data_IF_755850357510
#
_entry.id   IF_755850357510
#
_cell.length_a   1.000
_cell.length_b   1.000
_cell.length_c   1.000
_cell.angle_alpha   90.00
_cell.angle_beta   90.00
_cell.angle_gamma   90.00
#
_symmetry.space_group_name_H-M   'P 1'
#
loop_
_entity.id
_entity.type
_entity.pdbx_description
1 polymer ?
#
# COMPACT_ATOMS: atom_id res chain seq x y z
N UNK A 1 25.61 0.06 -1.08
CA UNK A 1 25.30 1.46 -0.58
C UNK A 1 23.87 1.18 -0.02
N UNK A 2 23.87 1.67 0.97
CA UNK A 2 22.71 1.19 2.08
C UNK A 2 21.72 2.81 2.01
N UNK A 3 21.22 2.07 1.41
CA UNK A 3 19.21 3.20 1.32
C UNK A 3 18.82 3.88 2.30
N UNK A 4 19.14 4.61 2.95
CA UNK A 4 18.46 5.71 3.57
C UNK A 4 17.15 6.84 3.49
N UNK A 5 16.58 6.37 3.43
CA UNK A 5 15.05 7.00 3.63
C UNK A 5 15.41 8.72 3.64
N UNK A 6 15.91 9.34 3.07
CA UNK A 6 15.98 11.11 3.20
C UNK A 6 14.71 11.79 2.01
N UNK A 7 14.22 11.99 2.44
CA UNK A 7 13.07 13.39 1.89
C UNK A 7 13.64 14.24 1.37
N UNK A 8 13.41 14.48 -0.08
CA UNK A 8 14.25 15.68 -0.96
C UNK A 8 13.63 16.40 -0.23
N UNK A 9 12.20 16.84 -0.24
CA UNK A 9 11.24 17.72 0.21
C UNK A 9 10.38 17.41 1.74
N UNK A 10 10.25 18.17 2.14
CA UNK A 10 9.14 18.60 3.35
C UNK A 10 7.71 19.54 3.20
N UNK A 11 7.21 18.68 3.23
CA UNK A 11 5.55 20.08 3.01
C UNK A 11 5.80 21.08 4.07
N UNK A 12 5.11 21.85 3.50
CA UNK A 12 4.97 23.12 4.85
C UNK A 12 3.80 23.10 5.72
N UNK A 13 4.05 23.20 6.76
CA UNK A 13 3.04 22.94 7.98
C UNK A 13 1.98 23.42 8.00
N UNK A 14 1.09 23.13 7.95
CA UNK A 14 -0.59 23.42 7.70
C UNK A 14 -1.26 23.49 9.08
N UNK A 15 -1.75 22.13 10.06
CA UNK A 15 -1.76 22.45 11.40
C UNK A 15 -0.55 22.69 12.49
N UNK A 16 -0.12 23.45 13.01
CA UNK A 16 1.13 23.11 14.15
C UNK A 16 0.19 21.65 15.26
N UNK A 17 -0.71 21.85 15.70
CA UNK A 17 -1.14 21.00 16.35
C UNK A 17 -0.96 19.69 15.89
N UNK A 18 -1.32 19.32 15.17
CA UNK A 18 -1.11 18.11 14.32
C UNK A 18 0.43 17.68 13.82
N UNK A 19 0.60 18.75 13.53
CA UNK A 19 2.41 18.42 13.61
C UNK A 19 3.01 18.29 14.79
N UNK A 20 2.80 19.01 16.02
CA UNK A 20 3.56 18.81 16.93
C UNK A 20 3.02 17.08 17.53
N UNK A 21 1.77 16.78 17.52
CA UNK A 21 1.55 15.25 18.01
C UNK A 21 2.31 14.40 17.24
N UNK A 22 2.42 14.66 16.15
CA UNK A 22 3.02 13.60 14.91
C UNK A 22 4.43 13.76 15.44
N UNK A 23 5.17 14.78 15.22
CA UNK A 23 6.49 15.38 15.65
C UNK A 23 6.98 14.06 17.01
N UNK A 24 6.05 14.01 18.00
CA UNK A 24 6.97 12.80 19.10
C UNK A 24 6.55 11.72 19.12
N UNK A 25 5.98 11.28 18.26
CA UNK A 25 5.50 9.60 17.73
C UNK A 25 6.76 8.78 17.27
N UNK A 26 7.54 9.27 16.93
CA UNK A 26 9.03 8.95 15.91
C UNK A 26 9.73 9.54 16.99
N UNK A 27 10.04 9.37 18.16
CA UNK A 27 11.57 9.62 18.81
C UNK A 27 12.84 8.80 18.19
N UNK A 28 12.92 7.74 18.00
CA UNK A 28 13.73 7.30 17.30
C UNK A 28 14.46 7.93 16.01
N UNK A 29 13.69 8.69 15.06
CA UNK A 29 14.13 9.06 14.07
C UNK A 29 14.81 10.72 14.32
N UNK A 30 15.80 10.93 13.06
CA UNK A 30 16.28 12.03 13.33
C UNK A 30 15.31 13.22 12.69
N UNK A 31 15.65 14.31 13.68
CA UNK A 31 14.70 15.81 13.12
C UNK A 31 14.17 15.79 12.14
N UNK A 32 14.92 16.10 10.75
CA UNK A 32 14.94 16.04 9.57
C UNK A 32 13.00 15.05 9.07
N UNK A 33 13.67 13.97 9.45
CA UNK A 33 12.54 12.96 9.26
C UNK A 33 11.14 13.07 10.23
N UNK A 34 11.32 13.30 11.48
CA UNK A 34 10.18 13.73 12.68
C UNK A 34 9.47 14.92 11.67
N UNK A 35 10.28 15.92 11.26
CA UNK A 35 9.96 16.96 10.67
C UNK A 35 8.87 17.00 10.00
N UNK A 36 9.16 15.89 8.58
CA UNK A 36 9.02 15.27 7.83
C UNK A 36 7.25 14.99 7.68
N UNK A 37 7.32 13.47 9.00
CA UNK A 37 6.06 12.98 9.18
C UNK A 37 5.08 14.20 9.80
N UNK A 38 5.76 15.23 10.88
CA UNK A 38 4.94 16.19 11.66
C UNK A 38 3.88 16.90 10.18
N UNK A 39 4.94 17.45 9.70
CA UNK A 39 4.52 18.21 8.02
C UNK A 39 3.26 17.41 7.37
N UNK A 40 3.78 16.33 6.82
CA UNK A 40 2.88 15.13 5.79
C UNK A 40 1.50 15.00 6.70
N UNK A 41 1.70 14.81 7.88
CA UNK A 41 0.12 14.60 8.95
C UNK A 41 -0.49 15.83 8.65
N UNK A 42 0.40 17.05 9.25
CA UNK A 42 -0.52 18.19 9.39
C UNK A 42 -1.15 18.76 7.58
N UNK A 43 -0.94 18.20 6.74
CA UNK A 43 -1.64 18.28 5.73
C UNK A 43 -3.17 17.64 5.25
N UNK A 44 -3.19 16.58 6.08
CA UNK A 44 -4.24 15.61 5.69
C UNK A 44 -4.85 15.12 6.84
N UNK A 45 -5.60 14.85 7.18
CA UNK A 45 -6.96 14.02 7.81
C UNK A 45 -6.76 13.01 7.93
N UNK A 46 -6.34 12.66 6.53
CA UNK A 46 -6.26 10.74 6.17
C UNK A 46 -5.04 10.54 6.68
N UNK A 47 -3.60 11.12 5.99
CA UNK A 47 -2.07 10.90 6.20
C UNK A 47 -2.03 10.93 8.07
N UNK A 48 -2.62 11.85 9.10
CA UNK A 48 -2.56 11.91 10.14
C UNK A 48 -2.95 10.53 10.66
N UNK A 49 -4.34 9.92 10.46
CA UNK A 49 -5.11 8.73 11.12
C UNK A 49 -3.70 7.65 10.43
N UNK A 50 -3.36 7.84 9.37
CA UNK A 50 -3.02 6.42 8.83
C UNK A 50 -0.95 6.59 9.24
N UNK A 51 -0.71 7.75 9.86
CA UNK A 51 0.79 7.57 10.35
C UNK A 51 0.48 7.10 11.70
N UNK A 52 -0.56 7.51 12.40
CA UNK A 52 -0.72 7.11 13.60
C UNK A 52 -0.96 5.72 13.92
N UNK A 53 -1.97 5.04 12.83
CA UNK A 53 -2.23 3.80 12.97
C UNK A 53 -1.13 2.28 12.67
N UNK A 54 -0.36 3.38 11.69
CA UNK A 54 0.58 1.62 11.12
C UNK A 54 1.96 2.87 11.87
N UNK A 55 1.84 3.33 13.16
CA UNK A 55 3.33 3.68 13.42
C UNK A 55 4.39 2.88 13.61
N UNK A 56 4.12 1.59 13.93
CA UNK A 56 5.82 0.64 14.37
C UNK A 56 5.19 -0.21 13.07
N UNK A 57 4.89 -0.25 11.95
CA UNK A 57 4.81 -0.62 11.01
C UNK A 57 5.84 -0.16 9.83
N UNK A 58 5.53 1.46 10.16
CA UNK A 58 6.09 2.61 9.04
C UNK A 58 7.35 2.85 9.73
N UNK A 59 7.90 2.47 11.03
CA UNK A 59 9.23 2.33 11.67
C UNK A 59 10.21 1.60 11.45
N UNK A 60 9.30 0.28 11.23
CA UNK A 60 10.24 -1.08 10.22
C UNK A 60 10.52 -0.55 9.28
N UNK A 61 9.63 0.01 8.50
CA UNK A 61 9.41 0.02 7.02
C UNK A 61 10.99 1.34 6.64
N UNK A 62 10.65 2.05 7.40
CA UNK A 62 11.73 2.97 7.14
C UNK A 62 12.81 2.84 7.73
N UNK A 63 13.26 1.53 8.64
CA UNK A 63 14.50 0.99 8.92
C UNK A 63 15.09 0.01 7.79
N UNK A 64 14.25 -0.45 7.33
CA UNK A 64 14.42 -1.58 5.96
C UNK A 64 15.17 -0.93 5.05
N UNK A 65 16.34 -1.77 4.45
CA UNK A 65 16.97 -0.69 3.67
C UNK A 65 16.64 -0.31 1.83
N UNK A 66 15.78 -1.71 1.77
CA UNK A 66 15.08 -1.63 0.53
C UNK A 66 13.16 -2.09 1.19
N UNK A 67 12.23 -1.44 0.54
CA UNK A 67 11.21 -1.38 0.90
C UNK A 67 10.65 -2.13 -0.46
N UNK A 68 10.50 -3.09 -0.80
CA UNK A 68 9.27 -3.54 -1.51
C UNK A 68 7.91 -3.54 -1.86
N UNK A 69 7.11 -2.31 -2.63
CA UNK A 69 5.55 -2.51 -1.89
C UNK A 69 4.61 -3.55 -2.44
N UNK A 70 4.81 -3.83 -3.23
CA UNK A 70 4.39 -5.68 -3.77
C UNK A 70 4.80 -6.48 -2.64
N UNK A 71 5.74 -6.09 -1.89
CA UNK A 71 5.92 -7.67 -0.72
C UNK A 71 4.64 -7.32 0.38
N UNK A 72 3.94 -6.27 0.64
CA UNK A 72 2.39 -6.06 1.59
C UNK A 72 1.85 -7.07 0.78
N UNK A 73 2.09 -7.37 -0.51
CA UNK A 73 0.48 -9.20 -0.93
C UNK A 73 1.16 -10.24 -0.94
N UNK A 74 2.82 -10.35 -0.06
CA UNK A 74 3.37 -11.72 -0.50
C UNK A 74 3.17 -12.61 0.22
N UNK A 75 2.45 -12.81 2.08
CA UNK A 75 2.29 -13.12 2.84
C UNK A 75 0.50 -13.67 2.26
N UNK A 76 -0.31 -12.69 1.68
CA UNK A 76 -1.76 -12.79 1.10
C UNK A 76 -2.33 -14.07 0.44
N UNK A 77 -1.27 -14.50 -0.37
CA UNK A 77 -1.34 -15.75 -1.29
C UNK A 77 -1.96 -16.86 -0.80
N UNK A 78 -1.68 -17.07 0.63
CA UNK A 78 -2.16 -18.18 1.40
C UNK A 78 -2.70 -18.29 2.37
N UNK A 79 -3.65 -17.10 2.47
CA UNK A 79 -4.77 -16.49 3.26
C UNK A 79 -6.19 -17.32 3.12
N UNK A 80 -6.79 -17.74 4.13
CA UNK A 80 -8.28 -17.91 3.72
C UNK A 80 -9.11 -16.96 3.65
N UNK A 81 -10.02 -17.30 2.76
CA UNK A 81 -10.85 -16.06 2.38
C UNK A 81 -10.99 -14.58 3.12
N UNK A 82 -11.79 -15.08 4.20
CA UNK A 82 -12.45 -14.25 5.73
C UNK A 82 -10.97 -13.78 5.85
N UNK A 83 -9.96 -14.27 6.00
CA UNK A 83 -9.00 -13.27 6.60
C UNK A 83 -8.43 -12.64 5.56
N UNK A 84 -7.98 -12.79 4.23
CA UNK A 84 -7.87 -11.98 3.17
C UNK A 84 -8.69 -10.38 2.85
N UNK A 85 -9.67 -10.77 2.86
CA UNK A 85 -11.32 -9.36 2.59
C UNK A 85 -10.04 -8.37 3.66
N UNK A 86 -9.71 -8.71 5.00
CA UNK A 86 -9.58 -7.86 6.04
C UNK A 86 -7.54 -7.55 5.87
N UNK A 87 -6.78 -8.62 5.39
CA UNK A 87 -5.38 -8.48 5.67
C UNK A 87 -5.31 -7.17 3.92
N UNK A 88 -6.10 -7.68 2.54
CA UNK A 88 -6.28 -6.73 1.58
C UNK A 88 -6.62 -5.68 2.27
N UNK A 89 -6.98 -4.81 3.05
CA UNK A 89 -7.59 -3.38 3.79
C UNK A 89 -6.45 -2.88 4.27
N UNK A 90 -5.92 -3.73 5.36
CA UNK A 90 -4.59 -3.48 5.86
C UNK A 90 -3.27 -2.86 4.64
N UNK A 91 -3.19 -3.98 3.64
CA UNK A 91 -2.28 -3.85 2.61
C UNK A 91 -2.42 -2.53 1.51
N UNK A 92 -3.60 -2.77 1.17
CA UNK A 92 -4.01 -1.11 0.25
C UNK A 92 -3.89 0.40 1.17
N UNK A 93 -4.18 0.21 2.97
CA UNK A 93 -4.09 1.32 3.87
C UNK A 93 -2.08 1.69 3.74
N UNK A 94 -1.33 0.44 3.72
CA UNK A 94 -0.43 1.09 3.99
C UNK A 94 0.19 1.25 2.94
N UNK A 95 -0.44 0.49 1.68
CA UNK A 95 0.50 0.63 0.29
C UNK A 95 0.22 2.44 0.16
N UNK A 96 -0.60 2.57 0.92
CA UNK A 96 -1.12 4.43 0.44
C UNK A 96 -0.87 5.36 0.86
N UNK A 97 -0.44 5.02 2.16
CA UNK A 97 0.87 6.02 3.22
C UNK A 97 2.19 5.42 2.79
N UNK A 98 2.42 4.55 2.42
CA UNK A 98 4.04 4.71 1.63
C UNK A 98 4.02 5.35 0.25
N UNK A 99 3.33 4.90 -0.47
CA UNK A 99 2.84 5.85 -1.32
C UNK A 99 2.99 7.31 -1.71
N UNK A 100 1.96 7.94 -0.78
CA UNK A 100 2.00 9.37 -0.22
C UNK A 100 3.54 9.87 0.78
N UNK A 101 4.01 9.51 1.04
CA UNK A 101 5.23 9.01 1.63
C UNK A 101 6.17 9.53 0.44
N UNK A 102 6.21 8.74 -0.29
CA UNK A 102 7.08 8.88 -1.28
C UNK A 102 7.37 9.97 -1.88
N UNK A 103 5.65 10.10 -2.42
CA UNK A 103 5.31 11.67 -3.14
C UNK A 103 5.73 12.71 -2.53
N UNK A 104 5.26 12.86 -1.62
CA UNK A 104 5.18 13.97 -0.62
C UNK A 104 6.92 14.14 -0.20
N UNK A 105 7.77 13.02 -0.30
CA UNK A 105 9.05 12.89 0.45
C UNK A 105 9.98 13.77 -1.09
N UNK A 106 9.46 13.35 -2.31
CA UNK A 106 9.83 14.29 -3.39
C UNK A 106 10.92 12.89 -4.17
N UNK A 107 10.53 11.39 -3.76
CA UNK A 107 11.72 10.28 -4.08
C UNK A 107 10.38 9.75 -5.24
N UNK A 108 9.76 10.03 -5.15
CA UNK A 108 9.18 9.39 -6.70
C UNK A 108 8.10 10.13 -7.52
N UNK A 109 8.21 9.93 -8.73
CA UNK A 109 7.53 11.02 -9.79
C UNK A 109 5.81 10.49 -9.52
N UNK A 110 4.91 11.43 -10.14
CA UNK A 110 4.02 11.38 -10.58
C UNK A 110 3.28 9.90 -11.09
N UNK A 111 4.21 10.12 -11.92
CA UNK A 111 3.83 8.83 -12.97
C UNK A 111 4.21 7.61 -12.13
N UNK A 112 5.47 7.59 -11.28
CA UNK A 112 5.85 6.49 -10.66
C UNK A 112 4.24 5.88 -9.29
N UNK A 113 4.24 7.46 -8.70
CA UNK A 113 2.96 7.34 -8.16
C UNK A 113 1.78 6.60 -8.60
N UNK A 114 1.34 7.06 -10.00
CA UNK A 114 0.00 6.06 -10.59
C UNK A 114 0.40 4.93 -11.05
N UNK A 115 1.57 4.69 -11.54
CA UNK A 115 1.99 2.97 -11.84
C UNK A 115 1.82 2.31 -10.48
N UNK A 116 2.88 2.88 -9.35
CA UNK A 116 2.50 2.27 -8.01
C UNK A 116 1.44 1.70 -7.70
N UNK A 117 0.41 2.62 -7.49
CA UNK A 117 -1.21 2.63 -7.39
C UNK A 117 -1.54 1.64 -8.21
N UNK A 118 -1.67 1.33 -9.50
CA UNK A 118 -2.03 0.23 -10.62
C UNK A 118 -1.98 -1.11 -10.60
N UNK A 119 -0.22 -0.98 -9.96
CA UNK A 119 0.27 -2.33 -9.87
C UNK A 119 0.10 -2.98 -8.61
N UNK A 120 -0.27 -2.22 -7.81
CA UNK A 120 -0.69 -2.56 -6.35
C UNK A 120 -2.25 -2.92 -6.66
N UNK A 121 -3.05 -2.05 -7.35
CA UNK A 121 -4.58 -2.88 -7.46
C UNK A 121 -4.87 -3.72 -8.23
N UNK A 122 -3.71 -4.03 -9.49
CA UNK A 122 -3.70 -5.37 -10.04
C UNK A 122 -3.80 -6.87 -9.08
N UNK A 123 -2.32 -6.38 -8.98
CA UNK A 123 -2.16 -7.53 -7.76
C UNK A 123 -2.87 -7.91 -6.54
N UNK A 124 -3.35 -6.74 -6.55
CA UNK A 124 -5.06 -7.15 -5.05
C UNK A 124 -5.91 -7.66 -5.79
N UNK A 125 -6.72 -7.18 -7.08
CA UNK A 125 -7.64 -7.91 -7.28
C UNK A 125 -7.29 -9.75 -8.03
N UNK A 126 -5.84 -9.62 -8.36
CA UNK A 126 -5.65 -10.87 -8.70
C UNK A 126 -5.67 -11.75 -7.57
N UNK A 127 -5.40 -11.23 -6.70
CA UNK A 127 -5.41 -12.26 -5.05
C UNK A 127 -7.00 -12.92 -4.63
N UNK A 128 -7.71 -11.71 -4.56
CA UNK A 128 -8.85 -11.89 -4.52
C UNK A 128 -9.91 -12.55 -5.73
N UNK A 129 -9.42 -12.74 -6.90
CA UNK A 129 -9.91 -13.63 -7.83
C UNK A 129 -9.40 -15.13 -7.30
N UNK A 130 -8.33 -15.27 -7.13
CA UNK A 130 -7.44 -16.33 -6.60
C UNK A 130 -8.24 -17.28 -5.16
N UNK A 131 -8.65 -16.25 -4.62
CA UNK A 131 -9.27 -16.78 -3.52
C UNK A 131 -10.80 -17.28 -3.41
N UNK A 132 -11.37 -16.35 -4.16
CA UNK A 132 -13.01 -16.44 -4.97
C UNK A 132 -12.86 -17.74 -5.52
N UNK A 133 -12.02 -17.77 -6.79
CA UNK A 133 -12.17 -19.36 -7.23
C UNK A 133 -11.82 -20.28 -6.49
N UNK A 134 -10.95 -20.35 -5.40
CA UNK A 134 -10.68 -21.40 -4.46
C UNK A 134 -11.69 -22.24 -3.97
N UNK A 135 -12.53 -20.90 -3.37
CA UNK A 135 -14.03 -20.76 -2.76
C UNK A 135 -15.17 -21.89 -3.67
N UNK A 136 -14.94 -21.04 -4.96
CA UNK A 136 -16.21 -21.90 -5.49
C UNK A 136 -15.38 -23.25 -6.35
N UNK A 137 -14.47 -23.42 -6.71
CA UNK A 137 -14.33 -24.85 -6.95
C UNK A 137 -14.29 -26.01 -5.60
N UNK A 138 -14.21 -25.50 -4.17
CA UNK A 138 -14.40 -26.60 -3.12
C UNK A 138 -15.91 -26.65 -3.19
N UNK A 139 -16.98 -25.65 -3.43
CA UNK A 139 -18.10 -25.95 -3.51
C UNK A 139 -18.19 -27.08 -4.95
N UNK A 140 -17.53 -27.25 -5.30
CA UNK A 140 -17.87 -28.29 -6.79
C UNK A 140 -18.58 -27.61 -7.84
N UNK A 141 -18.47 -26.12 -8.01
CA UNK A 141 -19.30 -25.44 -8.87
C UNK A 141 -18.22 -25.27 -10.28
N UNK A 142 -16.96 -25.72 -10.73
CA UNK A 142 -16.40 -25.93 -11.53
C UNK A 142 -16.21 -27.40 -11.92
N UNK A 143 -16.41 -27.44 -13.31
CA UNK A 143 -15.84 -28.70 -13.95
C UNK A 143 -14.83 -29.47 -13.48
N UNK A 144 -14.86 -30.62 -12.86
CA UNK A 144 -13.50 -31.46 -12.80
C UNK A 144 -12.56 -31.71 -13.18
N UNK A 145 -12.54 -30.75 -14.63
CA UNK A 145 -11.19 -31.06 -15.49
C UNK A 145 -10.37 -29.66 -15.18
N UNK A 146 -11.10 -28.77 -14.60
CA UNK A 146 -10.36 -27.57 -13.44
C UNK A 146 -9.47 -27.94 -12.37
N UNK A 147 -8.53 -28.33 -12.12
CA UNK A 147 -7.54 -28.46 -10.98
C UNK A 147 -7.01 -27.84 -10.24
N UNK A 148 -7.68 -27.19 -9.30
CA UNK A 148 -7.30 -25.76 -8.14
C UNK A 148 -6.37 -24.74 -8.59
N UNK A 149 -5.33 -24.41 -10.26
CA UNK A 149 -4.58 -23.48 -10.39
C UNK A 149 -6.15 -22.50 -11.00
N UNK A 150 -6.22 -21.14 -10.86
CA UNK A 150 -7.14 -20.24 -11.36
C UNK A 150 -6.43 -19.61 -12.48
N UNK A 151 -5.36 -20.11 -13.36
CA UNK A 151 -4.38 -19.50 -14.63
C UNK A 151 -4.84 -20.69 -15.39
N UNK A 152 -5.77 -21.63 -15.20
CA UNK A 152 -5.89 -22.79 -16.03
C UNK A 152 -7.34 -22.64 -16.81
N UNK A 153 -8.23 -21.72 -15.83
CA UNK A 153 -9.29 -21.51 -16.33
C UNK A 153 -9.91 -21.31 -17.54
N UNK A 154 -9.54 -20.05 -18.19
CA UNK A 154 -8.86 -19.38 -18.77
C UNK A 154 -10.16 -18.28 -18.68
N UNK A 155 -10.24 -17.60 -17.28
CA UNK A 155 -10.70 -16.85 -17.08
C UNK A 155 -10.23 -15.51 -16.99
N UNK A 156 -10.21 -14.14 -17.10
CA UNK A 156 -9.42 -13.03 -17.01
C UNK A 156 -10.52 -11.86 -16.23
N UNK A 157 -9.83 -10.70 -16.02
CA UNK A 157 -10.11 -9.16 -15.69
C UNK A 157 -9.63 -8.85 -16.31
N UNK A 158 -10.52 -7.86 -16.89
CA UNK A 158 -10.06 -6.70 -17.89
C UNK A 158 -10.10 -4.91 -16.95
N UNK A 159 -9.11 -4.68 -16.67
CA UNK A 159 -8.74 -3.12 -15.91
C UNK A 159 -9.09 -2.50 -17.36
N UNK A 160 -10.32 -1.71 -16.82
CA UNK A 160 -11.04 -0.44 -17.94
C UNK A 160 -10.08 0.67 -16.98
N UNK A 161 -10.41 2.07 -17.72
CA UNK A 161 -10.26 3.28 -17.45
C UNK A 161 -8.80 3.63 -17.18
N UNK A 162 -8.31 4.27 -15.44
CA UNK A 162 -7.70 4.51 -15.67
C UNK A 162 -6.57 3.65 -14.60
N UNK A 163 -7.46 2.09 -14.28
CA UNK A 163 -6.32 1.03 -14.07
C UNK A 163 -6.08 0.15 -14.89
N UNK A 164 -6.46 0.57 -16.18
CA UNK A 164 -6.41 -0.05 -17.36
C UNK A 164 -4.98 0.83 -18.37
N UNK A 165 -5.28 2.14 -17.89
CA UNK A 165 -4.16 3.25 -18.65
C UNK A 165 -3.01 3.02 -17.57
N UNK A 166 -2.49 2.46 -16.11
CA UNK A 166 -2.20 2.43 -15.03
C UNK A 166 -1.86 4.11 -14.96
N UNK A 167 -3.06 4.50 -14.51
CA UNK A 167 -2.38 6.23 -14.16
C UNK A 167 -3.83 6.20 -13.06
N UNK A 168 -4.00 4.47 -11.90
CA UNK A 168 -4.57 4.93 -10.85
C UNK A 168 -4.36 5.94 -9.90
N UNK A 169 -5.13 7.00 -9.70
CA UNK A 169 -4.81 7.81 -8.18
C UNK A 169 -5.23 7.66 -6.65
N UNK A 170 -5.07 8.02 -5.57
CA UNK A 170 -5.49 7.51 -4.48
C UNK A 170 -6.51 6.95 -3.83
N UNK A 171 -7.54 7.88 -4.23
CA UNK A 171 -8.79 7.46 -4.06
C UNK A 171 -9.51 6.45 -5.56
N UNK A 172 -9.63 6.11 -6.19
CA UNK A 172 -9.67 4.96 -7.18
C UNK A 172 -9.76 3.71 -6.49
#
# INVERSE_FOLDING_TARGET
>A
MTFEFKPERIPKIFDQRIANEVYDLFPEFPENLRNFFAATASCSPFLFSQIQNERDWLVDVIKEKEFDLLSLLHPLKSEAYDALYFKLRLAKRRAALWIAICDLADIWSLETVTQKLSEFADKAVNLAWCAAFNIELRKGKFPKKYDANPDNVGFFILAMGKLGAYELNYSS
#
